data_IF_905391354008
#
_entry.id   IF_905391354008
#
_cell.length_a   1.000
_cell.length_b   1.000
_cell.length_c   1.000
_cell.angle_alpha   90.00
_cell.angle_beta   90.00
_cell.angle_gamma   90.00
#
_symmetry.space_group_name_H-M   'P 1'
#
loop_
_entity.id
_entity.type
_entity.pdbx_description
1 polymer ?
#
# COMPACT_ATOMS: atom_id res chain seq x y z
N UNK A 1 -3.24 -0.53 11.27
CA UNK A 1 -3.51 1.02 11.60
C UNK A 1 -4.88 0.98 11.54
N UNK A 2 -5.32 0.96 10.32
CA UNK A 2 -7.23 1.28 10.81
C UNK A 2 -7.84 0.44 11.81
N UNK A 3 -7.69 -0.60 12.00
CA UNK A 3 -8.22 -1.12 13.28
C UNK A 3 -7.28 -0.22 14.79
N UNK A 4 -5.96 -0.39 14.83
CA UNK A 4 -5.60 0.77 16.01
C UNK A 4 -6.14 1.78 16.36
N UNK A 5 -6.59 2.58 14.76
CA UNK A 5 -7.56 3.96 14.98
C UNK A 5 -9.11 4.44 15.41
N UNK A 6 -9.33 2.90 15.13
CA UNK A 6 -10.97 2.13 15.37
C UNK A 6 -10.57 1.59 16.97
N UNK A 7 -9.29 1.39 17.56
CA UNK A 7 -9.55 0.65 18.70
C UNK A 7 -9.14 2.02 20.01
N UNK A 8 -8.29 3.19 19.21
CA UNK A 8 -8.13 4.62 20.02
C UNK A 8 -9.26 5.49 20.05
N UNK A 9 -10.23 5.16 18.96
CA UNK A 9 -11.47 5.83 19.15
C UNK A 9 -10.71 7.49 18.14
N UNK A 10 -9.68 7.34 17.39
CA UNK A 10 -8.82 8.60 17.27
C UNK A 10 -8.66 8.53 15.88
N UNK A 11 -8.71 9.76 15.14
CA UNK A 11 -8.49 9.46 13.73
C UNK A 11 -7.39 10.70 13.27
N UNK A 12 -6.38 9.96 11.85
CA UNK A 12 -5.61 10.84 11.60
C UNK A 12 -6.22 12.12 10.83
N UNK A 13 -7.12 12.02 10.27
CA UNK A 13 -7.55 13.28 10.00
C UNK A 13 -8.48 14.31 11.35
N UNK A 14 -8.61 13.81 11.95
CA UNK A 14 -8.91 15.00 13.43
C UNK A 14 -7.98 15.95 14.08
N UNK A 15 -6.80 15.03 14.18
CA UNK A 15 -5.79 16.36 14.37
C UNK A 15 -4.96 16.70 13.34
N UNK A 16 -4.46 17.80 13.31
CA UNK A 16 -3.32 18.44 12.71
C UNK A 16 -1.71 17.95 12.52
N UNK A 17 -1.87 16.77 13.08
CA UNK A 17 -0.63 15.92 13.80
C UNK A 17 -0.35 15.00 12.26
N UNK A 18 -0.87 14.60 11.46
CA UNK A 18 -0.62 13.94 10.53
C UNK A 18 -0.80 14.36 9.21
N UNK A 19 -0.48 15.66 9.00
CA UNK A 19 -0.70 16.32 7.61
C UNK A 19 0.43 16.07 6.33
N UNK A 20 1.30 15.41 6.85
CA UNK A 20 2.22 15.33 5.68
C UNK A 20 3.04 13.93 5.75
N UNK A 21 4.21 13.83 4.46
CA UNK A 21 4.99 12.94 4.64
C UNK A 21 4.27 11.58 4.04
N UNK A 22 5.07 10.43 5.39
CA UNK A 22 4.83 9.24 5.55
C UNK A 22 3.52 9.12 5.74
N UNK A 23 3.39 10.14 6.90
CA UNK A 23 1.86 9.44 7.73
C UNK A 23 0.70 9.49 6.29
N UNK A 24 1.08 10.40 5.72
CA UNK A 24 -0.61 10.14 4.61
C UNK A 24 -0.41 9.68 3.80
N UNK A 25 0.74 9.16 3.33
CA UNK A 25 0.69 7.78 2.19
C UNK A 25 0.00 6.56 3.28
N UNK A 26 -0.20 6.49 4.47
CA UNK A 26 -0.23 5.11 5.45
C UNK A 26 -1.41 5.66 5.98
N UNK A 27 -2.27 6.58 5.85
CA UNK A 27 -3.75 7.28 5.57
C UNK A 27 -4.24 6.53 4.52
N UNK A 28 -3.75 7.36 3.30
CA UNK A 28 -4.54 6.74 2.11
C UNK A 28 -4.07 5.14 1.64
N UNK A 29 -3.24 4.71 2.11
CA UNK A 29 -3.34 2.73 1.83
C UNK A 29 -4.52 2.37 2.85
N UNK A 30 -4.44 2.68 4.41
CA UNK A 30 -5.07 2.25 5.21
C UNK A 30 -7.06 2.37 4.59
N UNK A 31 -7.40 3.66 3.83
CA UNK A 31 -8.74 4.16 3.40
C UNK A 31 -8.69 3.55 1.99
N UNK A 32 -7.71 3.02 1.07
CA UNK A 32 -8.08 2.22 -0.07
C UNK A 32 -8.05 1.11 0.40
N UNK A 33 -7.73 0.33 1.31
CA UNK A 33 -7.74 -1.32 1.99
C UNK A 33 -9.40 -1.59 2.16
N UNK A 34 -10.00 0.04 3.77
CA UNK A 34 -10.81 -0.24 4.29
C UNK A 34 -12.42 -0.30 3.27
N UNK A 35 -12.05 0.63 2.32
CA UNK A 35 -12.93 1.09 1.07
C UNK A 35 -13.40 0.33 -0.40
N UNK A 36 -12.42 -1.08 -0.35
CA UNK A 36 -12.50 -2.33 -1.21
C UNK A 36 -13.61 -3.26 -0.92
N UNK A 37 -13.80 -4.57 -1.34
CA UNK A 37 -14.75 -5.44 -0.56
C UNK A 37 -13.96 -6.21 0.24
N UNK A 38 -14.16 -6.69 1.47
CA UNK A 38 -13.56 -7.05 2.41
C UNK A 38 -13.22 -8.65 1.61
N UNK A 39 -13.89 -9.08 0.93
CA UNK A 39 -13.59 -10.92 0.37
C UNK A 39 -12.91 -10.86 0.02
N UNK A 40 -12.22 -9.77 -0.88
CA UNK A 40 -11.14 -9.63 -1.82
C UNK A 40 -9.89 -10.24 -0.54
N UNK A 41 -9.74 -9.32 0.21
CA UNK A 41 -8.64 -9.39 1.20
C UNK A 41 -8.48 -10.83 1.87
N UNK A 42 -9.32 -10.95 2.33
CA UNK A 42 -10.12 -12.22 3.44
C UNK A 42 -9.41 -13.71 2.11
N UNK A 43 -9.70 -13.55 0.99
CA UNK A 43 -8.81 -14.33 -0.23
C UNK A 43 -7.86 -14.92 -0.27
N UNK A 44 -7.30 -13.46 -0.76
CA UNK A 44 -5.49 -13.14 -0.36
C UNK A 44 -4.90 -13.85 1.02
N UNK A 45 -5.55 -13.38 1.92
CA UNK A 45 -5.25 -13.65 3.53
C UNK A 45 -5.27 -15.18 4.13
N UNK A 46 -6.34 -15.88 3.89
CA UNK A 46 -7.08 -16.81 4.34
C UNK A 46 -6.76 -18.22 3.36
N UNK A 47 -6.78 -18.02 2.37
CA UNK A 47 -6.35 -18.85 1.09
C UNK A 47 -4.99 -19.29 0.86
N UNK A 48 -4.16 -18.56 1.13
CA UNK A 48 -2.81 -18.16 0.61
C UNK A 48 -1.27 -18.78 2.04
N UNK A 49 -0.98 -19.74 1.77
CA UNK A 49 -0.02 -20.34 2.91
C UNK A 49 0.77 -18.78 3.10
N UNK A 50 1.25 -18.80 2.01
CA UNK A 50 2.24 -18.24 2.41
C UNK A 50 2.42 -16.46 2.69
N UNK A 51 1.39 -16.05 2.29
CA UNK A 51 0.37 -15.17 2.98
C UNK A 51 0.42 -14.73 4.59
N UNK A 52 -0.47 -15.93 5.37
CA UNK A 52 -0.70 -16.29 6.29
C UNK A 52 1.03 -16.27 7.37
N UNK A 53 2.34 -16.83 6.45
CA UNK A 53 2.93 -16.50 7.26
C UNK A 53 4.00 -15.33 7.26
N UNK A 54 3.47 -14.58 6.53
CA UNK A 54 4.30 -13.31 5.93
C UNK A 54 3.30 -12.45 7.22
N UNK A 55 2.33 -12.68 7.37
CA UNK A 55 1.51 -11.74 8.24
C UNK A 55 1.76 -12.61 9.73
N UNK A 56 2.25 -13.05 10.67
CA UNK A 56 2.47 -13.77 11.48
C UNK A 56 3.91 -13.27 11.81
N UNK A 57 4.70 -13.15 11.06
CA UNK A 57 6.03 -12.49 10.91
C UNK A 57 5.86 -11.05 11.04
N UNK A 58 4.93 -10.37 10.44
CA UNK A 58 4.83 -9.01 10.60
C UNK A 58 4.20 -8.75 11.82
N UNK A 59 3.38 -9.28 12.47
CA UNK A 59 3.25 -9.01 13.99
C UNK A 59 4.31 -9.61 14.69
N UNK A 60 4.91 -10.46 14.39
CA UNK A 60 5.92 -10.88 15.46
C UNK A 60 7.15 -9.61 15.37
N UNK A 61 7.41 -9.22 14.09
CA UNK A 61 8.17 -8.44 14.04
C UNK A 61 7.83 -6.37 14.67
N UNK A 62 7.18 -6.19 14.47
CA UNK A 62 5.89 -5.07 15.13
C UNK A 62 6.79 -5.52 17.05
N UNK A 63 6.05 -6.60 17.34
CA UNK A 63 5.98 -6.95 18.60
C UNK A 63 7.26 -6.86 19.20
N UNK A 64 8.35 -7.04 18.85
CA UNK A 64 9.54 -7.69 19.27
C UNK A 64 10.40 -6.18 18.87
N UNK A 65 10.38 -5.52 17.78
CA UNK A 65 10.57 -3.94 17.86
C UNK A 65 10.08 -3.38 18.87
N UNK A 66 8.79 -3.32 18.84
CA UNK A 66 8.23 -2.29 20.09
C UNK A 66 8.86 -2.68 21.78
N UNK A 67 9.20 -3.95 22.00
CA UNK A 67 9.28 -4.39 22.88
C UNK A 67 10.86 -3.28 23.31
N UNK A 68 12.38 -3.87 22.21
CA UNK A 68 13.13 -2.79 21.86
C UNK A 68 12.91 -1.47 22.22
N UNK A 69 12.33 -0.72 21.68
CA UNK A 69 11.65 0.38 21.64
C UNK A 69 11.39 0.62 23.14
N UNK A 70 10.51 0.20 23.91
CA UNK A 70 9.93 0.14 24.83
C UNK A 70 10.95 -0.02 26.27
N UNK A 71 11.55 -1.44 25.94
CA UNK A 71 12.60 -1.30 26.97
C UNK A 71 13.94 -0.25 26.60
N UNK A 72 13.84 0.74 26.10
CA UNK A 72 15.20 1.33 25.81
C UNK A 72 16.48 0.51 25.13
N UNK A 73 16.35 -0.40 24.75
CA UNK A 73 17.89 -0.99 24.44
C UNK A 73 18.11 -0.61 22.26
N UNK A 74 18.49 0.93 22.63
CA UNK A 74 19.37 1.49 21.23
C UNK A 74 19.98 0.60 20.79
N UNK A 75 21.05 0.07 21.33
CA UNK A 75 22.26 -0.73 20.39
C UNK A 75 21.27 -1.91 19.42
N UNK A 76 20.47 -3.16 19.95
CA UNK A 76 19.63 -3.87 19.65
C UNK A 76 19.10 -3.32 18.77
N UNK A 77 18.03 -2.68 18.91
CA UNK A 77 17.11 -1.80 17.81
C UNK A 77 17.80 -1.45 16.71
N UNK A 78 19.07 -0.70 16.62
CA UNK A 78 19.76 0.14 15.41
C UNK A 78 20.43 -0.66 14.81
N UNK A 79 20.75 -1.97 15.55
CA UNK A 79 21.56 -2.67 14.65
C UNK A 79 20.80 -4.33 13.75
N UNK A 80 19.32 -4.22 14.06
CA UNK A 80 18.21 -5.03 13.75
C UNK A 80 17.39 -3.94 12.82
N UNK A 81 17.46 -2.94 13.09
CA UNK A 81 17.15 -1.76 11.84
C UNK A 81 17.97 -1.83 10.60
N UNK A 82 18.91 -1.32 10.29
CA UNK A 82 20.10 -1.19 9.54
C UNK A 82 20.84 -2.65 8.76
N UNK A 83 21.04 -3.60 10.02
CA UNK A 83 21.12 -4.78 9.46
C UNK A 83 19.08 -5.34 8.45
N UNK A 84 17.93 -5.65 8.92
CA UNK A 84 16.94 -5.51 8.06
C UNK A 84 17.46 -4.54 6.30
N UNK A 85 17.47 -3.08 6.80
CA UNK A 85 17.61 -2.60 5.59
C UNK A 85 18.79 -2.89 4.55
N UNK A 86 19.82 -3.10 5.03
CA UNK A 86 21.13 -3.83 4.13
C UNK A 86 20.93 -5.61 3.94
N UNK A 87 20.06 -6.48 4.49
CA UNK A 87 19.32 -7.65 3.38
C UNK A 87 18.43 -7.25 2.79
N UNK A 88 17.65 -6.29 2.98
CA UNK A 88 16.52 -6.24 2.05
C UNK A 88 16.77 -5.18 0.60
N UNK A 89 17.82 -3.66 0.98
CA UNK A 89 17.73 -3.08 0.16
C UNK A 89 19.04 -2.97 -0.55
N UNK A 90 20.47 -3.72 -0.05
CA UNK A 90 21.41 -4.24 -0.03
C UNK A 90 22.88 -2.51 0.21
N UNK A 91 21.84 -1.33 0.72
CA UNK A 91 22.59 -0.31 0.99
C UNK A 91 23.54 -0.49 2.29
N UNK A 92 24.33 -0.34 2.65
CA UNK A 92 25.43 -0.09 3.80
C UNK A 92 24.90 1.00 4.65
N UNK A 93 25.19 0.57 5.69
CA UNK A 93 24.58 1.64 7.03
C UNK A 93 25.03 2.87 6.63
N UNK A 94 26.66 3.14 6.31
CA UNK A 94 27.26 4.46 6.41
C UNK A 94 26.73 5.48 4.48
N UNK A 95 25.98 4.76 3.69
CA UNK A 95 25.70 4.97 2.87
C UNK A 95 24.21 5.44 2.68
N UNK A 96 23.74 6.70 2.03
CA UNK A 96 21.98 6.76 1.70
C UNK A 96 21.96 6.20 0.43
N UNK A 97 20.83 5.36 0.50
CA UNK A 97 20.21 4.40 -0.83
C UNK A 97 20.15 5.36 -1.94
N UNK A 98 21.67 4.97 -3.03
CA UNK A 98 21.25 5.13 -4.01
C UNK A 98 20.38 4.68 -5.31
N UNK A 99 19.94 5.44 -6.39
CA UNK A 99 19.32 4.17 -7.57
C UNK A 99 20.29 3.89 -8.96
N UNK A 100 20.36 2.83 -7.95
CA UNK A 100 20.82 1.62 -9.30
C UNK A 100 19.63 1.13 -10.41
N UNK A 101 20.01 0.86 -11.47
CA UNK A 101 18.87 0.78 -12.54
C UNK A 101 17.75 0.26 -12.77
N UNK A 102 17.34 -0.14 -11.11
CA UNK A 102 16.16 -0.34 -10.37
C UNK A 102 14.86 0.96 -10.85
N UNK A 103 13.96 0.55 -11.82
CA UNK A 103 13.03 1.33 -11.45
C UNK A 103 12.19 1.98 -10.19
N UNK A 104 12.33 3.55 -10.53
CA UNK A 104 12.51 3.64 -8.93
C UNK A 104 10.94 3.73 -8.76
N UNK A 105 10.45 3.32 -7.17
CA UNK A 105 8.88 3.43 -6.87
C UNK A 105 9.50 4.92 -5.96
N UNK A 106 9.63 6.38 -6.89
CA UNK A 106 10.15 6.85 -6.30
C UNK A 106 9.48 8.38 -5.92
N UNK A 107 8.75 7.90 -4.32
CA UNK A 107 7.75 9.13 -3.76
C UNK A 107 8.78 9.70 -3.35
N UNK A 108 8.87 10.91 -4.35
CA UNK A 108 9.42 11.96 -3.94
C UNK A 108 9.33 13.00 -2.72
N UNK A 109 9.35 13.63 -2.28
CA UNK A 109 9.42 14.75 -1.16
C UNK A 109 8.31 15.64 -1.87
N UNK A 110 8.34 15.47 -3.19
CA UNK A 110 7.45 16.55 -4.00
C UNK A 110 6.31 15.83 -4.04
N UNK A 111 6.05 14.34 -4.25
CA UNK A 111 4.63 13.86 -4.71
C UNK A 111 3.89 13.53 -3.14
N UNK A 112 4.68 13.45 -1.88
CA UNK A 112 4.56 13.38 -0.97
C UNK A 112 3.87 14.76 -0.61
N UNK A 113 4.72 15.63 -0.79
CA UNK A 113 3.49 17.25 -0.47
C UNK A 113 2.25 17.43 -1.18
N UNK A 114 2.33 16.67 -1.95
CA UNK A 114 0.43 16.92 -3.24
C UNK A 114 -0.23 16.36 -2.16
N UNK A 115 0.08 15.28 -1.35
CA UNK A 115 -0.78 14.40 -0.64
C UNK A 115 -1.27 15.54 0.97
N UNK A 116 -1.25 15.98 1.37
CA UNK A 116 -1.33 16.79 2.19
C UNK A 116 -2.52 16.52 2.39
N UNK A 117 -2.96 16.61 3.89
CA UNK A 117 -4.14 16.50 4.55
C UNK A 117 -4.16 17.17 5.30
N UNK A 118 -4.38 18.66 4.42
CA UNK A 118 -4.47 20.15 5.18
C UNK A 118 -3.60 21.21 5.33
N UNK A 119 -3.61 22.44 5.32
CA UNK A 119 -2.88 23.53 5.70
C UNK A 119 -1.74 23.36 6.38
N UNK A 120 -0.50 22.40 5.97
CA UNK A 120 0.89 22.70 7.23
C UNK A 120 1.01 24.10 7.05
N UNK A 121 1.74 24.77 8.38
CA UNK A 121 2.54 25.49 8.25
C UNK A 121 3.81 25.12 8.14
N UNK A 122 4.26 25.56 6.86
CA UNK A 122 5.89 24.81 6.74
C UNK A 122 7.17 25.25 7.36
N UNK A 123 6.70 26.22 8.30
CA UNK A 123 7.88 26.28 9.65
C UNK A 123 7.52 25.02 10.96
N UNK A 124 6.27 24.41 10.70
CA UNK A 124 5.74 23.50 11.95
C UNK A 124 7.36 22.40 11.87
N UNK A 125 7.87 21.84 13.11
CA UNK A 125 8.54 21.52 13.10
C UNK A 125 8.06 19.89 12.78
N UNK A 126 8.17 19.15 12.03
CA UNK A 126 7.64 17.59 11.89
C UNK A 126 8.07 17.04 13.08
N UNK A 127 6.71 16.16 13.90
CA UNK A 127 6.58 15.61 14.81
C UNK A 127 7.46 14.34 14.78
N UNK A 128 8.39 13.94 15.47
CA UNK A 128 9.15 12.56 15.59
C UNK A 128 8.33 11.39 15.61
N UNK A 129 8.28 10.53 14.54
CA UNK A 129 7.44 9.50 14.44
C UNK A 129 8.28 8.21 14.48
N UNK A 130 8.13 6.59 14.96
CA UNK A 130 8.78 5.84 14.82
C UNK A 130 8.93 5.21 14.00
N UNK A 131 8.07 5.09 13.05
CA UNK A 131 7.34 4.33 12.16
C UNK A 131 7.31 3.04 12.01
N UNK A 132 6.58 2.99 13.20
CA UNK A 132 6.92 0.98 13.50
C UNK A 132 6.48 0.18 12.67
N UNK A 133 5.29 0.58 11.34
CA UNK A 133 4.27 -0.09 11.00
C UNK A 133 5.48 -0.41 9.63
N UNK A 134 6.49 0.47 9.01
CA UNK A 134 7.42 0.49 8.06
C UNK A 134 8.54 -0.54 8.42
N UNK A 135 9.04 -0.08 9.53
CA UNK A 135 10.34 -0.49 10.41
C UNK A 135 10.07 -2.24 10.47
N UNK A 136 9.24 -2.23 11.11
CA UNK A 136 8.44 -3.97 11.11
C UNK A 136 8.42 -4.98 9.57
N UNK A 137 7.57 -3.40 8.49
CA UNK A 137 7.57 -4.67 7.39
C UNK A 137 8.58 -4.63 6.63
N UNK A 138 10.00 -4.18 7.29
CA UNK A 138 11.29 -4.37 6.27
C UNK A 138 11.81 -5.18 7.09
N UNK A 139 11.79 -5.28 8.89
CA UNK A 139 12.64 -5.82 9.43
C UNK A 139 11.60 -7.99 8.89
N UNK A 140 10.69 -7.42 8.50
CA UNK A 140 9.66 -9.32 8.11
C UNK A 140 10.03 -9.36 7.13
N UNK A 141 10.48 -8.43 6.11
CA UNK A 141 11.23 -9.53 5.01
C UNK A 141 12.57 -9.65 5.04
N UNK A 142 13.27 -8.75 5.43
CA UNK A 142 14.38 -9.18 5.87
C UNK A 142 14.78 -11.00 6.88
N UNK A 143 13.46 -11.22 7.24
CA UNK A 143 13.76 -12.47 8.29
C UNK A 143 12.86 -13.35 7.71
N UNK A 144 12.31 -13.14 6.34
CA UNK A 144 11.52 -14.11 6.07
C UNK A 144 12.44 -14.78 4.46
N UNK A 145 13.34 -13.12 4.02
CA UNK A 145 14.18 -13.65 2.67
C UNK A 145 13.41 -13.28 1.43
N UNK A 146 12.64 -12.25 1.40
CA UNK A 146 11.82 -11.87 0.54
C UNK A 146 12.20 -10.07 0.27
N UNK A 147 13.05 -10.88 -1.16
CA UNK A 147 13.15 -9.31 -1.61
C UNK A 147 11.60 -8.75 -2.54
N UNK A 148 11.29 -7.47 -1.88
CA UNK A 148 9.93 -6.87 -1.99
C UNK A 148 9.76 -6.32 -3.64
N UNK A 149 10.94 -6.19 -4.21
CA UNK A 149 11.37 -5.22 -5.70
C UNK A 149 10.68 -6.78 -6.84
N UNK A 150 11.08 -7.98 -6.14
CA UNK A 150 11.42 -8.79 -7.23
C UNK A 150 9.29 -9.20 -7.63
N UNK A 151 8.40 -8.79 -6.04
CA UNK A 151 6.95 -9.48 -6.95
C UNK A 151 6.32 -7.92 -7.29
N UNK A 152 7.19 -6.81 -7.45
CA UNK A 152 6.59 -5.62 -8.30
C UNK A 152 6.47 -6.24 -9.81
N UNK A 153 7.99 -6.65 -10.39
CA UNK A 153 7.89 -6.70 -11.68
C UNK A 153 6.23 -7.49 -12.46
N UNK A 154 5.82 -8.48 -11.63
CA UNK A 154 4.72 -9.62 -11.93
C UNK A 154 3.67 -9.33 -11.62
N UNK A 155 3.25 -8.74 -10.27
CA UNK A 155 1.91 -8.65 -9.67
C UNK A 155 1.49 -7.25 -9.41
N UNK A 156 2.35 -6.35 -9.22
CA UNK A 156 2.31 -5.16 -8.46
C UNK A 156 0.86 -4.08 -8.47
N UNK A 157 -0.18 -4.66 -7.62
CA UNK A 157 -0.88 -3.33 -7.76
C UNK A 157 -0.78 -2.15 -7.19
N UNK A 158 -1.32 -0.43 -7.25
CA UNK A 158 -1.36 0.54 -6.88
C UNK A 158 -0.63 0.52 -5.22
N UNK A 159 -1.62 0.04 -4.96
CA UNK A 159 -1.52 -0.23 -3.36
C UNK A 159 -0.27 -0.76 -2.87
N UNK A 160 0.18 -1.55 -3.57
CA UNK A 160 1.38 -2.25 -3.20
C UNK A 160 2.70 -1.81 -3.53
N UNK A 161 2.54 -1.16 -4.31
CA UNK A 161 3.17 -0.22 -5.04
C UNK A 161 3.90 0.71 -4.23
N UNK A 162 2.54 1.28 -3.82
CA UNK A 162 2.83 2.57 -3.03
C UNK A 162 3.15 2.04 -1.43
N UNK A 163 3.02 0.78 -0.76
CA UNK A 163 2.88 0.87 0.17
C UNK A 163 5.06 0.39 0.01
N UNK A 164 5.82 -0.64 -1.53
CA UNK A 164 7.04 -0.51 -0.77
C UNK A 164 7.68 0.59 -0.97
N UNK A 165 7.28 1.38 -2.23
CA UNK A 165 8.08 2.78 -2.22
C UNK A 165 7.98 3.79 -0.88
N UNK A 166 6.94 3.80 0.23
CA UNK A 166 7.00 4.53 1.44
C UNK A 166 8.01 3.93 2.09
N UNK A 167 8.11 2.25 1.92
CA UNK A 167 9.58 1.64 3.08
C UNK A 167 11.12 2.23 2.55
N UNK A 168 10.72 2.25 1.17
CA UNK A 168 12.32 2.45 0.39
C UNK A 168 12.45 3.72 1.03
N UNK A 169 11.45 4.74 0.79
CA UNK A 169 11.68 6.38 0.92
C UNK A 169 12.42 6.26 2.46
N UNK A 170 11.53 5.58 3.49
CA UNK A 170 12.25 5.48 4.71
C UNK A 170 13.66 5.30 4.98
N UNK A 171 13.88 3.98 4.40
CA UNK A 171 14.76 3.58 4.42
C UNK A 171 16.30 3.82 3.35
N UNK A 172 15.74 4.69 2.45
CA UNK A 172 17.02 5.61 1.85
C UNK A 172 17.79 6.31 2.41
N UNK A 173 17.34 7.24 3.32
CA UNK A 173 17.77 7.94 4.03
C UNK A 173 18.19 7.76 5.98
N UNK A 174 19.61 8.06 5.76
CA UNK A 174 19.93 7.60 7.05
C UNK A 174 19.46 8.79 8.20
N UNK A 175 19.40 9.90 7.90
CA UNK A 175 18.75 10.61 9.16
C UNK A 175 17.23 10.28 9.31
N UNK A 176 16.59 9.81 8.09
CA UNK A 176 15.17 9.28 8.60
C UNK A 176 15.35 8.17 9.04
N UNK A 177 16.11 7.36 9.09
CA UNK A 177 16.27 6.14 9.95
C UNK A 177 16.58 6.28 11.28
N UNK A 178 17.71 7.10 11.49
CA UNK A 178 18.00 7.93 12.99
C UNK A 178 16.88 8.78 13.49
N UNK A 179 16.27 9.36 13.01
CA UNK A 179 14.81 9.93 13.80
C UNK A 179 14.12 8.76 14.19
N UNK A 180 13.63 7.72 13.18
CA UNK A 180 12.66 7.06 13.56
C UNK A 180 12.95 5.31 14.52
N UNK A 181 14.64 5.54 14.75
CA UNK A 181 14.93 4.99 15.48
C UNK A 181 14.86 5.77 17.06
N UNK A 182 15.38 6.96 17.25
CA UNK A 182 14.74 7.91 18.07
C UNK A 182 13.91 8.37 18.63
N UNK A 183 12.66 8.76 17.92
CA UNK A 183 12.02 8.76 18.13
C UNK A 183 10.88 7.37 18.86
N UNK A 184 11.36 6.46 18.12
CA UNK A 184 10.55 5.29 18.79
C UNK A 184 11.18 4.48 20.67
N UNK A 185 12.66 5.38 20.87
CA UNK A 185 13.07 5.31 21.90
C UNK A 185 12.78 5.99 23.13
N UNK A 186 12.51 7.24 22.62
CA UNK A 186 12.24 8.64 23.53
C UNK A 186 11.09 9.41 23.21
N UNK A 187 10.26 9.18 22.43
CA UNK A 187 9.44 9.74 22.52
C UNK A 187 7.99 9.09 22.78
N UNK A 188 7.09 9.74 23.97
CA UNK A 188 6.41 9.22 24.43
C UNK A 188 4.61 9.64 23.42
N UNK A 189 4.55 10.11 23.22
CA UNK A 189 3.00 10.85 22.50
C UNK A 189 2.91 9.57 21.53
N UNK A 190 3.30 9.31 20.56
CA UNK A 190 2.93 7.90 19.89
C UNK A 190 3.25 6.55 20.32
N UNK A 191 3.79 6.47 21.53
CA UNK A 191 4.03 5.24 21.56
C UNK A 191 2.50 4.53 22.28
N UNK A 192 1.68 5.37 22.71
CA UNK A 192 -0.17 4.78 22.81
C UNK A 192 -0.71 4.13 21.28
N UNK A 193 -0.39 4.92 19.97
CA UNK A 193 -0.44 4.63 19.04
C UNK A 193 0.08 3.46 18.48
N UNK A 194 1.48 3.31 18.84
CA UNK A 194 2.20 2.22 18.69
C UNK A 194 2.13 1.05 19.56
N UNK A 195 1.57 0.91 20.82
CA UNK A 195 1.06 -0.06 21.45
C UNK A 195 0.02 -0.64 20.72
N UNK A 196 -1.37 0.42 20.79
CA UNK A 196 -2.24 0.16 19.61
C UNK A 196 -2.50 -0.58 18.68
N UNK A 197 -0.98 -0.39 17.63
CA UNK A 197 -1.09 -0.69 16.36
C UNK A 197 -0.38 -1.97 16.37
N UNK A 198 0.65 -2.60 17.69
CA UNK A 198 0.95 -3.90 18.06
C UNK A 198 0.35 -4.42 18.39
N UNK A 199 -1.04 -4.46 19.01
CA UNK A 199 -2.23 -5.28 19.37
C UNK A 199 -2.80 -5.48 18.46
N UNK A 200 -3.54 -4.31 17.45
CA UNK A 200 -4.22 -4.81 16.26
C UNK A 200 -3.01 -5.49 15.15
N UNK A 201 -1.43 -5.16 14.98
CA UNK A 201 -1.09 -6.33 14.09
C UNK A 201 -1.41 -7.72 14.45
N UNK A 202 -1.26 -7.99 15.71
CA UNK A 202 -1.12 -9.49 16.53
C UNK A 202 -2.61 -10.21 16.06
N UNK A 203 -3.57 -9.19 16.59
CA UNK A 203 -4.81 -9.73 16.47
C UNK A 203 -5.01 -9.87 14.35
N UNK A 204 -4.69 -9.24 14.39
CA UNK A 204 -4.72 -9.58 12.69
C UNK A 204 -4.29 -10.95 12.00
N UNK A 205 -2.98 -11.40 12.97
CA UNK A 205 -2.14 -12.49 12.58
C UNK A 205 -3.13 -13.51 13.30
N UNK A 206 -3.64 -13.76 14.50
CA UNK A 206 -4.63 -14.62 15.19
C UNK A 206 -6.07 -14.66 14.06
N UNK A 207 -6.71 -14.10 13.63
CA UNK A 207 -7.68 -13.81 12.68
C UNK A 207 -7.23 -14.83 11.45
N UNK A 208 -6.32 -14.36 10.98
CA UNK A 208 -5.60 -15.02 9.42
C UNK A 208 -5.69 -16.79 9.45
N UNK A 209 -4.67 -16.61 10.86
CA UNK A 209 -4.42 -18.26 11.43
C UNK A 209 -5.43 -19.12 11.65
N UNK A 210 -6.75 -18.80 12.14
CA UNK A 210 -7.83 -18.97 12.55
C UNK A 210 -8.52 -19.85 11.16
N UNK A 211 -8.65 -18.89 10.17
CA UNK A 211 -9.03 -19.00 8.95
C UNK A 211 -10.40 -18.99 8.48
N UNK A 212 -11.09 -18.37 9.49
CA UNK A 212 -12.46 -18.09 9.69
C UNK A 212 -13.08 -17.22 8.89
N UNK A 213 -13.55 -17.44 7.69
CA UNK A 213 -14.10 -16.07 6.94
C UNK A 213 -14.98 -14.80 7.82
N UNK A 214 -16.37 -15.50 8.23
CA UNK A 214 -17.54 -14.47 9.28
C UNK A 214 -16.20 -13.69 10.05
N UNK A 215 -15.62 -14.54 10.90
CA UNK A 215 -14.44 -13.75 11.81
C UNK A 215 -13.50 -12.63 11.03
N UNK A 216 -13.34 -12.73 9.59
CA UNK A 216 -12.73 -11.75 9.14
C UNK A 216 -13.54 -10.89 9.08
N UNK A 217 -14.55 -11.07 8.34
CA UNK A 217 -15.54 -10.07 7.83
C UNK A 217 -16.08 -8.95 8.76
N UNK A 218 -16.66 -9.64 9.92
CA UNK A 218 -16.91 -8.70 11.15
C UNK A 218 -15.62 -8.05 11.26
N UNK A 219 -14.48 -7.90 11.86
CA UNK A 219 -13.37 -7.48 12.19
C UNK A 219 -13.30 -6.50 11.23
N UNK A 220 -13.70 -6.65 9.47
CA UNK A 220 -12.90 -5.65 8.48
C UNK A 220 -14.33 -4.89 8.71
N UNK A 221 -15.43 -4.73 8.89
CA UNK A 221 -16.24 -4.35 8.86
C UNK A 221 -16.74 -3.51 9.80
N UNK A 222 -16.68 -4.13 11.00
CA UNK A 222 -16.45 -3.10 12.38
C UNK A 222 -15.56 -1.98 12.16
N UNK A 223 -14.15 -2.09 11.70
CA UNK A 223 -13.60 -1.01 11.10
C UNK A 223 -13.90 -0.29 10.09
N UNK A 224 -14.45 -0.61 8.98
CA UNK A 224 -14.56 0.11 7.66
C UNK A 224 -16.14 0.75 7.87
N UNK A 225 -16.81 0.63 9.10
CA UNK A 225 -17.92 0.64 8.88
C UNK A 225 -18.06 2.45 9.83
N UNK A 226 -17.09 2.08 11.03
CA UNK A 226 -16.60 3.22 12.13
C UNK A 226 -16.05 3.94 11.95
N UNK A 227 -16.16 4.56 10.34
CA UNK A 227 -15.33 6.25 10.33
C UNK A 227 -15.68 7.33 10.25
N UNK A 228 -15.97 8.04 10.86
CA UNK A 228 -16.66 9.38 10.85
C UNK A 228 -16.91 9.57 9.65
N UNK A 229 -18.12 10.56 9.60
CA UNK A 229 -18.96 11.14 8.51
C UNK A 229 -17.87 11.87 7.39
N UNK A 230 -16.76 12.33 7.78
CA UNK A 230 -16.02 13.26 7.06
C UNK A 230 -15.19 12.16 6.04
N UNK A 231 -15.24 10.38 6.39
CA UNK A 231 -14.12 9.54 5.28
C UNK A 231 -14.70 9.26 4.54
N UNK A 232 -16.53 9.58 4.13
CA UNK A 232 -17.31 9.48 2.94
C UNK A 232 -17.05 10.36 1.84
N UNK A 233 -16.66 11.65 2.39
CA UNK A 233 -15.89 13.03 0.92
C UNK A 233 -14.51 13.19 0.72
N UNK A 234 -13.67 12.48 1.85
CA UNK A 234 -12.48 12.27 1.42
C UNK A 234 -12.28 11.26 0.32
N UNK A 235 -12.99 9.91 0.45
CA UNK A 235 -13.11 9.10 -0.93
C UNK A 235 -13.05 9.56 -2.21
N UNK A 236 -14.10 10.33 -1.71
CA UNK A 236 -14.49 11.02 -3.33
C UNK A 236 -13.63 11.96 -3.80
N UNK A 237 -12.83 12.96 -2.88
CA UNK A 237 -11.72 14.29 -3.43
C UNK A 237 -10.41 13.12 -3.90
N UNK A 238 -9.99 11.93 -3.19
CA UNK A 238 -9.14 11.65 -3.39
C UNK A 238 -8.91 10.61 -4.50
N UNK A 239 -9.87 9.96 -5.18
CA UNK A 239 -9.91 9.33 -6.32
C UNK A 239 -10.07 10.35 -7.39
N UNK A 240 -10.45 11.36 -7.65
CA UNK A 240 -10.12 12.69 -8.26
C UNK A 240 -8.64 12.83 -8.74
N UNK A 241 -7.85 12.77 -7.37
CA UNK A 241 -6.66 13.67 -7.73
C UNK A 241 -5.53 12.48 -8.03
N UNK A 242 -5.94 11.31 -7.98
CA UNK A 242 -5.28 10.00 -8.37
C UNK A 242 -5.07 9.75 -9.84
N UNK A 243 -5.84 10.04 -10.45
CA UNK A 243 -6.38 10.56 -12.23
C UNK A 243 -5.67 11.05 -13.05
N UNK A 244 -5.22 12.13 -11.99
CA UNK A 244 -4.19 13.31 -12.70
C UNK A 244 -2.86 12.59 -12.82
N UNK A 245 -2.24 11.91 -11.71
CA UNK A 245 -1.28 11.19 -11.95
C UNK A 245 -1.00 10.56 -12.81
N UNK A 246 -2.14 9.14 -13.18
CA UNK A 246 -1.99 8.15 -14.20
C UNK A 246 -2.18 8.54 -15.43
N UNK A 247 -2.03 10.35 -15.74
CA UNK A 247 -1.77 10.74 -17.22
C UNK A 247 -0.83 11.23 -17.77
N UNK A 248 0.38 11.32 -16.28
CA UNK A 248 1.76 12.08 -17.37
C UNK A 248 2.66 10.92 -16.92
N UNK A 249 2.96 9.79 -17.82
CA UNK A 249 3.99 8.92 -17.87
C UNK A 249 3.70 7.74 -17.68
N UNK A 250 3.01 6.79 -18.03
CA UNK A 250 2.99 5.46 -18.01
C UNK A 250 2.47 4.90 -19.30
N UNK A 251 3.38 4.29 -20.09
CA UNK A 251 3.25 3.44 -21.54
C UNK A 251 1.97 2.79 -20.65
N UNK A 252 0.44 2.98 -22.18
CA UNK A 252 -0.67 2.20 -21.79
C UNK A 252 -0.62 0.95 -21.68
N UNK A 253 -1.12 0.50 -20.50
CA UNK A 253 -1.39 -0.97 -19.98
C UNK A 253 -1.65 -1.84 -21.30
N UNK A 254 -0.71 -2.60 -21.54
CA UNK A 254 -0.75 -3.57 -22.73
C UNK A 254 -1.97 -4.59 -22.63
N UNK A 255 -2.56 -4.69 -21.86
CA UNK A 255 -3.86 -5.52 -21.68
C UNK A 255 -5.05 -4.61 -22.11
N UNK A 256 -5.12 -3.00 -22.20
CA UNK A 256 -6.05 -1.96 -22.57
C UNK A 256 -6.42 -2.02 -24.12
N UNK A 257 -4.89 -2.52 -24.86
CA UNK A 257 -4.61 -2.64 -25.72
C UNK A 257 -5.48 -3.92 -26.59
N UNK A 258 -5.35 -4.63 -25.91
CA UNK A 258 -5.52 -6.29 -25.95
C UNK A 258 -7.20 -6.09 -26.46
N UNK A 259 -7.76 -5.23 -25.19
CA UNK A 259 -8.57 -5.08 -25.39
C UNK A 259 -9.91 -4.33 -26.43
N UNK A 260 -8.86 -3.24 -26.65
CA UNK A 260 -8.99 -2.05 -27.52
C UNK A 260 -9.23 -3.13 -28.93
N UNK A 261 -8.23 -3.68 -29.50
CA UNK A 261 -7.73 -4.34 -30.80
C UNK A 261 -8.93 -5.63 -30.79
N UNK A 262 -9.84 -6.30 -29.65
CA UNK A 262 -10.59 -7.40 -29.64
C UNK A 262 -12.35 -6.80 -29.80
N UNK A 263 -12.33 -5.16 -29.51
CA UNK A 263 -13.61 -4.27 -29.57
C UNK A 263 -13.26 -4.08 -31.06
N UNK A 264 -12.28 -3.36 -31.58
CA UNK A 264 -12.55 -3.13 -32.83
C UNK A 264 -12.13 -4.19 -33.96
N UNK A 265 -11.79 -5.38 -33.67
CA UNK A 265 -12.30 -6.25 -34.66
C UNK A 265 -13.31 -7.27 -34.69
N UNK A 266 -14.09 -7.12 -33.50
CA UNK A 266 -15.48 -7.41 -33.29
C UNK A 266 -16.59 -6.40 -33.52
N UNK A 267 -16.58 -5.04 -33.97
CA UNK A 267 -16.97 -3.84 -34.62
C UNK A 267 -16.89 -3.77 -35.95
N UNK A 268 -15.98 -4.27 -36.26
CA UNK A 268 -14.99 -4.44 -37.64
C UNK A 268 -15.83 -5.47 -38.52
N UNK A 269 -15.86 -6.51 -37.93
CA UNK A 269 -16.88 -7.93 -38.46
C UNK A 269 -18.50 -7.69 -38.67
N UNK A 270 -18.73 -7.32 -37.63
CA UNK A 270 -20.43 -6.69 -37.50
C UNK A 270 -20.96 -5.97 -38.12
N UNK A 271 -19.78 -4.93 -38.87
CA UNK A 271 -20.28 -3.62 -39.78
C UNK A 271 -19.42 -4.20 -41.30
N UNK A 272 -18.75 -5.11 -41.68
CA UNK A 272 -18.15 -5.94 -42.53
C UNK A 272 -19.38 -7.22 -43.57
N UNK A 273 -20.15 -7.74 -42.51
CA UNK A 273 -20.93 -8.74 -42.51
C UNK A 273 -22.24 -8.02 -42.98
N UNK A 274 -22.98 -7.24 -42.85
CA UNK A 274 -24.06 -6.45 -43.21
C UNK A 274 -23.96 -5.78 -44.81
N UNK A 275 -22.38 -5.54 -45.26
CA UNK A 275 -22.27 -5.16 -46.45
C UNK A 275 -21.93 -6.40 -47.15
N UNK A 276 -21.36 -7.30 -47.00
CA UNK A 276 -21.07 -8.40 -47.71
C UNK A 276 -22.49 -9.24 -48.02
N UNK A 277 -23.46 -9.40 -47.22
CA UNK A 277 -24.46 -10.40 -47.06
C UNK A 277 -25.46 -10.04 -48.22
N UNK A 278 -25.27 -8.67 -48.60
CA UNK A 278 -26.74 -8.31 -49.52
C UNK A 278 -26.14 -7.76 -50.90
N UNK A 279 -24.93 -8.02 -51.46
CA UNK A 279 -24.21 -8.15 -52.70
C UNK A 279 -23.97 -9.61 -53.03
N UNK A 280 -24.39 -10.38 -52.71
CA UNK A 280 -24.61 -12.22 -52.72
C UNK A 280 -25.43 -12.33 -52.90
N UNK A 281 -26.71 -11.66 -52.39
CA UNK A 281 -27.99 -12.55 -52.92
C UNK A 281 -28.57 -11.72 -54.19
N UNK A 282 -28.18 -10.81 -54.65
CA UNK A 282 -28.84 -10.39 -55.47
C UNK A 282 -27.59 -10.53 -56.66
N UNK A 283 -26.83 -11.43 -56.92
CA UNK A 283 -26.47 -11.65 -58.06
C UNK A 283 -26.59 -13.32 -58.15
N UNK A 284 -27.31 -14.15 -57.49
CA UNK A 284 -27.73 -15.74 -57.71
C UNK A 284 -29.63 -15.70 -57.88
N UNK A 285 -29.89 -14.12 -58.05
CA UNK A 285 -31.22 -14.86 -58.45
C UNK A 285 -31.54 -14.30 -60.03
N UNK A 286 -30.45 -13.21 -60.32
CA UNK A 286 -30.15 -13.07 -61.71
C UNK A 286 -29.61 -14.42 -62.78
N UNK A 287 -29.18 -15.24 -61.92
CA UNK A 287 -28.33 -16.32 -63.09
C UNK A 287 -29.64 -17.50 -63.02
N UNK A 288 -30.71 -17.32 -62.25
CA UNK A 288 -31.87 -18.46 -62.57
C UNK A 288 -33.08 -18.30 -63.04
N UNK A 289 -33.19 -16.95 -64.02
CA UNK A 289 -33.73 -16.29 -65.11
C UNK A 289 -33.35 -16.25 -66.07
N UNK A 290 -33.17 -17.00 -66.60
CA UNK A 290 -32.38 -17.00 -68.23
C UNK A 290 -31.61 -18.22 -68.21
#
# INVERSE_FOLDING_TARGET
>A
MGEAWHCEGQYPWERARWVSGIEVVKVNIALRIYSAKWHVYAGLALLNPAAQRQIQQFARSCTELFKLMTGGHQKELSERVWAAREKVFGWKRDEDGHDEERRPILLSDEILNQFSLGTKDPNAPEEPNSHLSLLAMVDCWAKLDINPLEHLEVAGTPVFMLWIGVAEYLFRSRDRIEKAINAGLNDKVFRADDLEFTVAARQWGECVSFGNFDLYERRFMDTATTPPPAMRDLSSCHTYRLKGISRDGYPQNPLEDIVRTRDRAEGGATRGAHRAGAATYDRLDRRARN
#
